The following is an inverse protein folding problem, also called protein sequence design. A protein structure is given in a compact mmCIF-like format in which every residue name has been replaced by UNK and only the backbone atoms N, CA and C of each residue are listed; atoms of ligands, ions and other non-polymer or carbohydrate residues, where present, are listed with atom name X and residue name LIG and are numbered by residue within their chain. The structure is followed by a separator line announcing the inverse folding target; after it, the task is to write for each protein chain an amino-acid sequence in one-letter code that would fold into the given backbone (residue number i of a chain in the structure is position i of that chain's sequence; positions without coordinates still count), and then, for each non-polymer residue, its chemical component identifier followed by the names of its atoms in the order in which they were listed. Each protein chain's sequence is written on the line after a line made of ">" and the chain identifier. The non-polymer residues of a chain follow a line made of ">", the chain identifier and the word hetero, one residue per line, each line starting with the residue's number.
data_IF_546665196915
#
_entry.id   IF_546665196915
#
_cell.length_a   1.000
_cell.length_b   1.000
_cell.length_c   1.000
_cell.angle_alpha   90.00
_cell.angle_beta   90.00
_cell.angle_gamma   90.00
#
_symmetry.space_group_name_H-M   'P 1'
#
loop_
_entity.id
_entity.type
_entity.pdbx_description
1 polymer ?
#
# COMPACT_ATOMS: atom_id res chain seq x y z
N UNK A 1 -2.90 -26.01 21.54
CA UNK A 1 -4.12 -25.72 20.13
C UNK A 1 -3.63 -25.04 19.35
N UNK A 2 -3.66 -25.59 17.51
CA UNK A 2 -2.93 -26.12 16.74
C UNK A 2 -2.79 -24.45 16.03
N UNK A 3 -2.06 -23.99 16.31
CA UNK A 3 -1.64 -22.82 14.92
C UNK A 3 -2.04 -23.38 13.46
N UNK A 4 -3.39 -22.83 13.30
CA UNK A 4 -3.15 -23.07 11.71
C UNK A 4 -2.41 -22.17 10.94
N UNK A 5 -1.05 -22.75 10.55
CA UNK A 5 -0.70 -22.52 8.76
C UNK A 5 -1.80 -22.41 8.14
N UNK A 6 -2.12 -21.31 7.25
CA UNK A 6 -2.94 -20.96 6.63
C UNK A 6 -2.08 -21.11 5.05
N UNK A 7 -2.14 -22.41 5.00
CA UNK A 7 -1.20 -22.71 3.72
C UNK A 7 -2.19 -21.97 2.38
N UNK A 8 -1.75 -21.18 1.66
CA UNK A 8 -2.52 -20.55 0.51
C UNK A 8 -1.78 -21.62 -0.25
N UNK A 9 -2.94 -22.18 -1.14
CA UNK A 9 -2.54 -23.15 -2.53
C UNK A 9 -2.62 -21.74 -3.91
N UNK A 10 -1.69 -21.59 -3.63
CA UNK A 10 -1.45 -20.10 -5.16
C UNK A 10 -1.85 -20.62 -5.99
N UNK A 11 -2.61 -21.98 -6.66
CA UNK A 11 -3.41 -22.36 -7.75
C UNK A 11 -4.87 -22.14 -7.44
N UNK A 12 -5.11 -22.02 -6.57
CA UNK A 12 -6.52 -21.84 -6.37
C UNK A 12 -6.70 -20.12 -6.36
N UNK A 13 -6.00 -19.42 -6.13
CA UNK A 13 -5.84 -17.77 -6.34
C UNK A 13 -5.88 -17.68 -7.39
N UNK A 14 -5.10 -18.29 -8.39
CA UNK A 14 -5.09 -18.10 -10.06
C UNK A 14 -6.03 -18.20 -10.63
N UNK A 15 -6.52 -19.73 -10.33
CA UNK A 15 -7.82 -20.04 -10.89
C UNK A 15 -8.73 -18.92 -10.86
N UNK A 16 -9.38 -18.45 -9.66
CA UNK A 16 -10.03 -17.18 -9.38
C UNK A 16 -9.98 -16.25 -10.07
N UNK A 17 -8.62 -16.13 -9.75
CA UNK A 17 -8.39 -14.67 -10.28
C UNK A 17 -8.67 -14.99 -12.25
N UNK A 18 -8.42 -15.89 -12.58
CA UNK A 18 -8.72 -15.57 -14.21
C UNK A 18 -9.82 -16.11 -14.59
N UNK A 19 -10.99 -16.62 -13.82
CA UNK A 19 -12.41 -16.79 -13.77
C UNK A 19 -13.07 -14.88 -13.80
N UNK A 20 -12.58 -14.52 -12.54
CA UNK A 20 -13.04 -13.04 -12.86
C UNK A 20 -12.16 -12.00 -14.35
N UNK A 21 -11.44 -12.56 -14.67
CA UNK A 21 -11.33 -11.97 -15.48
C UNK A 21 -11.97 -12.27 -17.13
N UNK A 22 -12.19 -13.20 -17.30
CA UNK A 22 -12.73 -14.10 -18.09
C UNK A 22 -13.94 -13.03 -18.13
N UNK A 23 -15.19 -12.88 -17.11
CA UNK A 23 -16.27 -12.69 -16.86
C UNK A 23 -15.99 -10.82 -17.22
N UNK A 24 -14.98 -10.47 -16.77
CA UNK A 24 -14.72 -9.05 -17.02
C UNK A 24 -14.67 -8.87 -18.55
N UNK A 25 -13.96 -9.69 -19.31
CA UNK A 25 -13.94 -9.67 -21.07
C UNK A 25 -15.66 -9.89 -21.33
N UNK A 26 -16.13 -10.77 -20.78
CA UNK A 26 -16.94 -11.21 -21.23
C UNK A 26 -18.30 -10.05 -21.38
N UNK A 27 -18.53 -9.20 -19.89
CA UNK A 27 -19.30 -7.72 -19.79
C UNK A 27 -18.83 -6.93 -20.80
N UNK A 28 -17.78 -6.67 -21.08
CA UNK A 28 -16.82 -5.56 -21.74
C UNK A 28 -17.07 -5.51 -23.12
N UNK A 29 -17.72 -7.13 -23.65
CA UNK A 29 -18.38 -7.47 -25.12
C UNK A 29 -16.91 -7.19 -26.00
N UNK A 30 -16.04 -7.72 -25.54
CA UNK A 30 -14.73 -7.81 -26.45
C UNK A 30 -14.32 -9.29 -26.47
N UNK A 31 -15.15 -9.94 -26.82
CA UNK A 31 -15.23 -11.38 -27.54
C UNK A 31 -14.15 -11.90 -28.75
N UNK A 32 -14.07 -11.03 -29.27
CA UNK A 32 -13.20 -10.64 -30.95
C UNK A 32 -11.76 -10.86 -30.01
N UNK A 33 -11.14 -11.98 -30.47
CA UNK A 33 -9.73 -12.54 -30.04
C UNK A 33 -8.77 -12.06 -29.72
N UNK A 34 -8.93 -10.92 -28.18
CA UNK A 34 -7.74 -10.31 -27.54
C UNK A 34 -6.67 -10.57 -28.19
N UNK A 35 -5.73 -9.80 -29.51
CA UNK A 35 -4.39 -9.53 -30.23
C UNK A 35 -3.37 -9.57 -28.14
N UNK A 36 -1.83 -10.26 -28.23
CA UNK A 36 -1.03 -9.78 -27.23
C UNK A 36 -1.11 -8.55 -27.40
N UNK A 37 -1.01 -7.76 -28.73
CA UNK A 37 -0.63 -6.44 -28.30
C UNK A 37 -2.12 -5.48 -27.71
N UNK A 38 -3.09 -6.18 -27.42
CA UNK A 38 -4.31 -5.56 -27.15
C UNK A 38 -3.85 -5.34 -25.19
N UNK A 39 -3.78 -6.59 -24.78
CA UNK A 39 -2.93 -7.45 -23.73
C UNK A 39 -2.05 -6.50 -23.27
N UNK A 40 -0.67 -6.17 -23.67
CA UNK A 40 -0.04 -5.42 -23.68
C UNK A 40 -0.53 -3.84 -23.44
N UNK A 41 -1.28 -3.86 -24.28
CA UNK A 41 -1.50 -2.22 -23.98
C UNK A 41 -2.13 -1.60 -22.88
N UNK A 42 -2.68 -2.69 -21.86
CA UNK A 42 -3.20 -2.69 -20.48
C UNK A 42 -1.86 -2.28 -19.60
N UNK A 43 -0.85 -2.30 -19.72
CA UNK A 43 0.45 -1.87 -19.17
C UNK A 43 0.84 -0.53 -19.29
N UNK A 44 0.73 0.35 -20.33
CA UNK A 44 0.65 1.45 -20.53
C UNK A 44 0.40 2.08 -19.45
N UNK A 45 1.20 2.68 -19.09
CA UNK A 45 0.85 4.32 -18.29
C UNK A 45 -0.46 4.91 -18.01
N UNK A 46 -1.13 5.47 -19.86
CA UNK A 46 -2.46 6.05 -19.95
C UNK A 46 -3.08 5.27 -20.28
N UNK A 47 -2.99 3.95 -19.77
CA UNK A 47 -4.42 2.79 -19.32
C UNK A 47 -5.09 2.96 -18.00
N UNK A 48 -6.13 2.57 -18.68
CA UNK A 48 -6.90 2.56 -16.77
C UNK A 48 -6.37 1.81 -15.70
N UNK A 49 -6.07 1.02 -16.09
CA UNK A 49 -5.40 0.41 -15.09
C UNK A 49 -4.10 0.92 -14.79
N UNK A 50 -3.36 2.17 -14.71
CA UNK A 50 -2.79 2.69 -14.50
C UNK A 50 -3.27 3.65 -13.09
N UNK A 51 -4.29 3.73 -13.11
CA UNK A 51 -5.01 4.73 -12.26
C UNK A 51 -5.03 4.37 -11.17
N UNK A 52 -4.66 4.56 -10.04
CA UNK A 52 -4.49 3.87 -8.48
C UNK A 52 -5.66 4.83 -7.40
N UNK A 53 -6.31 4.43 -6.99
CA UNK A 53 -7.31 4.74 -5.79
C UNK A 53 -7.72 3.53 -5.28
N UNK A 54 -7.93 4.62 -3.98
CA UNK A 54 -8.47 3.47 -2.29
C UNK A 54 -9.18 2.19 -2.43
N UNK A 55 -10.29 2.41 -3.46
CA UNK A 55 -11.06 1.32 -3.36
C UNK A 55 -11.48 -0.01 -3.87
N UNK A 56 -11.00 -0.06 -5.17
CA UNK A 56 -11.04 -1.27 -6.32
C UNK A 56 -9.71 -1.66 -6.28
N UNK A 57 -9.58 -3.17 -6.44
CA UNK A 57 -8.11 -4.06 -6.67
C UNK A 57 -8.72 -4.47 -7.51
N UNK A 58 -8.46 -4.09 -8.73
CA UNK A 58 -9.41 -4.94 -10.25
C UNK A 58 -8.69 -6.29 -10.73
N UNK A 59 -9.66 -7.63 -10.86
CA UNK A 59 -8.59 -8.33 -11.12
C UNK A 59 -7.60 -8.34 -12.32
N UNK A 60 -7.11 -7.44 -13.12
CA UNK A 60 -5.81 -7.44 -13.64
C UNK A 60 -4.99 -6.42 -12.75
N UNK A 61 -5.48 -6.10 -11.91
CA UNK A 61 -4.67 -5.61 -10.88
C UNK A 61 -3.91 -6.59 -9.75
N UNK A 62 -5.21 -7.64 -9.37
CA UNK A 62 -4.64 -9.18 -8.47
C UNK A 62 -3.60 -9.66 -9.62
N UNK A 63 -4.11 -10.06 -10.84
CA UNK A 63 -3.23 -10.37 -11.49
C UNK A 63 -1.84 -10.16 -11.72
N UNK A 64 -1.71 -8.60 -11.91
CA UNK A 64 -0.33 -8.41 -12.25
C UNK A 64 0.39 -7.89 -10.84
N UNK A 65 -0.26 -8.14 -9.69
CA UNK A 65 0.35 -7.77 -8.12
C UNK A 65 2.00 -9.21 -7.89
N UNK A 66 2.24 -8.49 -7.69
CA UNK A 66 3.84 -9.09 -6.75
C UNK A 66 4.05 -8.69 -5.51
N UNK A 67 3.73 -9.82 -4.38
CA UNK A 67 4.13 -9.50 -2.88
C UNK A 67 5.45 -8.85 -2.92
N UNK A 68 5.69 -7.77 -2.27
CA UNK A 68 6.75 -6.71 -1.94
C UNK A 68 7.05 -7.35 -0.16
N UNK A 69 8.24 -6.93 0.04
CA UNK A 69 8.52 -7.46 1.89
C UNK A 69 7.67 -6.11 2.69
N UNK A 70 7.85 -4.34 2.02
CA UNK A 70 6.85 -3.76 2.24
C UNK A 70 5.65 -3.83 2.92
N UNK A 71 4.84 -4.90 2.12
CA UNK A 71 3.40 -5.40 2.03
C UNK A 71 3.10 -6.23 3.04
N UNK A 72 4.49 -7.27 3.50
CA UNK A 72 4.13 -7.97 4.85
C UNK A 72 4.62 -7.39 6.11
N UNK A 73 5.75 -6.63 6.61
CA UNK A 73 5.50 -5.23 7.44
C UNK A 73 4.10 -4.58 7.57
N UNK A 74 3.50 -4.37 6.34
CA UNK A 74 2.29 -3.20 6.34
C UNK A 74 1.31 -4.07 7.12
N UNK A 75 1.14 -5.34 6.94
CA UNK A 75 0.28 -6.36 7.14
C UNK A 75 0.32 -6.80 8.59
N UNK A 76 1.63 -7.02 9.16
CA UNK A 76 1.85 -7.37 10.82
C UNK A 76 1.77 -5.94 11.13
N UNK A 77 1.86 -4.97 10.77
CA UNK A 77 1.70 -3.53 11.34
C UNK A 77 0.13 -3.14 11.96
N UNK A 78 -0.73 -3.47 10.40
CA UNK A 78 -2.20 -3.37 10.23
C UNK A 78 -2.65 -4.18 11.17
N UNK A 79 -2.32 -5.71 11.30
CA UNK A 79 -2.85 -7.26 12.34
C UNK A 79 -2.83 -6.56 13.82
N UNK A 80 -1.16 -6.39 13.97
CA UNK A 80 -1.21 -5.46 15.42
C UNK A 80 -1.84 -4.27 15.72
N UNK A 81 -2.17 -3.79 15.09
CA UNK A 81 -2.87 -2.09 15.30
C UNK A 81 -4.11 -2.31 15.79
N UNK A 82 -4.57 -3.13 14.49
CA UNK A 82 -6.30 -3.51 14.97
C UNK A 82 -6.30 -4.10 16.18
N UNK A 83 -5.38 -4.83 17.22
CA UNK A 83 -5.91 -5.34 18.53
C UNK A 83 -5.47 -4.62 19.65
N UNK A 84 -4.68 -3.68 19.12
CA UNK A 84 -4.31 -2.45 20.22
C UNK A 84 -6.30 -1.95 21.11
N UNK A 85 -5.61 -1.24 21.69
CA UNK A 85 -7.13 -0.81 22.22
C UNK A 85 -6.78 0.77 21.98
N UNK A 86 -5.58 0.93 22.32
CA UNK A 86 -4.47 2.68 21.91
C UNK A 86 -5.32 2.80 20.69
N UNK A 87 -5.09 4.71 20.57
CA UNK A 87 -5.05 5.11 19.20
C UNK A 87 -3.78 4.47 18.60
N UNK A 88 -3.84 4.23 17.62
CA UNK A 88 -2.55 3.58 16.00
C UNK A 88 -3.08 4.51 15.10
N UNK A 89 -1.56 5.17 14.57
CA UNK A 89 -1.13 5.93 13.38
C UNK A 89 -0.49 5.03 12.50
N UNK A 90 -0.59 4.56 11.82
CA UNK A 90 0.25 3.79 10.45
C UNK A 90 0.53 4.83 9.31
N UNK A 91 1.43 5.13 9.24
CA UNK A 91 2.09 6.17 8.23
C UNK A 91 2.59 5.16 7.41
N UNK A 92 1.98 5.00 6.17
CA UNK A 92 2.86 4.15 4.87
C UNK A 92 3.23 5.49 3.97
N UNK A 93 4.81 5.80 4.30
CA UNK A 93 5.40 6.40 3.66
C UNK A 93 5.87 6.56 2.41
N UNK A 94 6.55 6.89 1.42
CA UNK A 94 6.88 7.10 0.35
C UNK A 94 7.06 7.94 -0.88
N UNK A 95 7.08 8.35 -2.04
CA UNK A 95 6.70 9.17 -3.01
C UNK A 95 6.03 8.80 -4.33
N UNK A 96 5.40 9.68 -4.69
CA UNK A 96 4.54 9.45 -5.93
C UNK A 96 5.41 8.26 -6.76
N UNK A 97 4.34 6.93 -7.22
CA UNK A 97 4.65 5.72 -8.04
C UNK A 97 4.87 4.83 -6.86
N UNK A 98 5.27 4.88 -5.86
CA UNK A 98 6.18 4.27 -4.92
C UNK A 98 4.99 2.77 -4.28
N UNK A 99 3.97 2.99 -4.76
CA UNK A 99 2.61 1.63 -4.81
C UNK A 99 1.92 1.58 -3.68
N UNK A 100 1.61 3.14 -2.86
CA UNK A 100 1.05 3.40 -1.54
C UNK A 100 -0.43 3.28 -1.51
N UNK A 101 -1.03 3.70 -2.55
CA UNK A 101 -2.24 3.37 -3.25
C UNK A 101 -2.53 1.94 -3.47
N UNK A 102 -2.16 1.58 -4.09
CA UNK A 102 -2.00 0.29 -4.95
C UNK A 102 -2.36 -0.89 -3.68
N UNK A 103 -1.21 -0.73 -2.09
CA UNK A 103 -0.78 -1.61 -1.38
C UNK A 103 -2.35 -1.47 -0.51
N UNK A 104 -2.66 -0.23 -0.06
CA UNK A 104 -4.08 0.06 0.42
C UNK A 104 -5.52 -0.40 0.00
N UNK A 105 -5.30 -0.59 -1.17
CA UNK A 105 -6.70 -1.22 -1.60
C UNK A 105 -6.28 -2.26 -1.90
N UNK A 106 -5.46 -3.11 -2.03
CA UNK A 106 -5.17 -4.65 -2.01
C UNK A 106 -5.44 -4.60 -0.55
N UNK A 107 -5.34 -3.75 0.64
CA UNK A 107 -5.56 -4.67 1.87
C UNK A 107 -6.87 -4.77 2.30
N UNK A 108 -7.53 -3.12 1.36
CA UNK A 108 -9.27 -2.71 2.26
C UNK A 108 -9.84 -4.13 0.84
N UNK A 109 -9.77 -4.48 0.01
CA UNK A 109 -9.88 -5.70 -0.69
C UNK A 109 -10.12 -7.33 -0.04
N UNK A 110 -8.74 -7.51 0.16
CA UNK A 110 -8.71 -9.11 0.95
C UNK A 110 -8.82 -9.02 2.18
N UNK A 111 -9.14 -7.80 3.54
CA UNK A 111 -9.00 -7.93 4.69
C UNK A 111 -9.95 -7.32 5.00
N UNK A 112 -11.23 -7.12 4.39
CA UNK A 112 -12.43 -6.00 4.52
C UNK A 112 -12.78 -5.72 6.39
N UNK A 113 -12.18 -6.64 6.88
CA UNK A 113 -13.03 -7.31 8.56
C UNK A 113 -12.12 -6.23 8.93
N UNK A 114 -10.71 -6.34 8.56
CA UNK A 114 -9.99 -5.60 9.71
C UNK A 114 -9.66 -3.98 9.02
N UNK A 115 -9.90 -3.65 7.53
CA UNK A 115 -9.60 -2.29 7.28
C UNK A 115 -10.95 -1.40 7.91
N UNK A 116 -12.49 -2.29 7.98
CA UNK A 116 -13.14 -1.21 8.40
C UNK A 116 -13.03 -0.89 9.86
N UNK A 117 -12.14 -0.73 10.77
CA UNK A 117 -11.96 -0.47 11.90
C UNK A 117 -10.75 0.70 12.20
N UNK A 118 -10.21 0.44 10.80
CA UNK A 118 -8.95 1.94 10.02
C UNK A 118 -10.03 3.06 9.40
N UNK A 119 -9.34 4.03 9.75
CA UNK A 119 -10.07 5.65 8.95
C UNK A 119 -8.52 5.52 7.79
N UNK A 120 -9.00 5.43 6.77
CA UNK A 120 -7.99 5.94 6.08
C UNK A 120 -7.69 7.52 5.18
N UNK A 121 -6.35 7.69 4.39
CA UNK A 121 -6.35 9.05 4.33
C UNK A 121 -5.28 8.53 3.46
N UNK A 122 -5.39 9.28 1.88
CA UNK A 122 -3.66 8.87 0.97
C UNK A 122 -3.77 10.73 0.49
N UNK A 123 -2.90 10.84 0.73
CA UNK A 123 -1.70 12.15 0.13
C UNK A 123 -1.47 11.90 -0.88
N UNK A 124 -2.68 12.17 -1.85
CA UNK A 124 -2.54 13.09 -2.95
C UNK A 124 -2.56 14.46 -2.62
N UNK A 125 -1.46 15.32 -2.29
CA UNK A 125 -1.07 16.58 -1.94
C UNK A 125 -1.90 17.77 -2.45
N UNK A 126 -3.50 17.55 -2.95
CA UNK A 126 -3.98 18.47 -2.75
C UNK A 126 -5.15 18.59 -2.08
N UNK A 127 -5.42 19.84 -1.21
CA UNK A 127 -7.01 20.08 -0.29
C UNK A 127 -8.34 20.33 -1.74
N UNK A 128 -8.70 19.24 -1.56
CA UNK A 128 -10.09 19.79 -2.12
C UNK A 128 -10.73 20.83 -1.95
N UNK A 129 -10.66 21.44 -1.01
CA UNK A 129 -11.25 22.93 -1.11
C UNK A 129 -10.55 24.00 -1.05
N UNK A 130 -10.69 25.06 -2.23
CA UNK A 130 -10.10 26.12 -2.27
C UNK A 130 -9.30 27.20 -1.17
N UNK A 131 -10.02 26.63 -0.14
CA UNK A 131 -9.25 28.04 0.70
C UNK A 131 -8.37 26.63 1.70
N UNK A 132 -8.43 25.70 1.71
CA UNK A 132 -7.15 25.17 2.71
C UNK A 132 -5.89 24.24 2.49
N UNK A 133 -5.00 24.57 2.69
CA UNK A 133 -3.72 24.04 2.64
C UNK A 133 -3.88 22.27 3.06
N UNK A 134 -2.68 21.29 2.14
CA UNK A 134 -2.67 20.43 3.05
C UNK A 134 -2.01 20.01 3.89
N UNK A 135 -1.38 21.13 4.73
CA UNK A 135 -1.15 21.14 6.56
C UNK A 135 -2.19 21.62 7.45
N UNK A 136 -3.58 22.21 6.96
CA UNK A 136 -4.42 22.17 7.58
C UNK A 136 -5.25 21.36 7.32
N UNK A 137 -5.52 20.32 6.51
CA UNK A 137 -5.86 18.80 6.59
C UNK A 137 -5.16 17.85 7.18
N UNK A 138 -3.96 17.69 7.37
CA UNK A 138 -3.42 17.14 7.86
C UNK A 138 -3.28 16.89 9.41
N UNK A 139 -3.72 18.58 9.89
CA UNK A 139 -3.62 18.81 11.36
C UNK A 139 -5.55 18.42 11.73
N UNK A 140 -6.72 18.54 10.88
CA UNK A 140 -7.84 18.18 11.22
C UNK A 140 -7.86 17.06 11.03
N UNK A 141 -7.13 15.57 10.26
CA UNK A 141 -7.24 14.50 10.57
C UNK A 141 -6.39 13.77 11.45
N UNK A 142 -5.69 14.35 11.90
CA UNK A 142 -4.94 13.55 12.94
C UNK A 142 -5.23 14.22 14.20
N UNK A 143 -6.14 15.25 14.42
CA UNK A 143 -6.58 15.42 15.82
C UNK A 143 -6.59 14.45 17.09
N UNK A 144 -7.20 13.76 16.90
CA UNK A 144 -7.14 12.45 17.57
C UNK A 144 -5.71 11.68 18.33
N UNK A 145 -4.43 12.22 17.50
CA UNK A 145 -3.36 11.96 17.37
C UNK A 145 -2.53 13.08 17.84
N UNK A 146 -2.68 14.28 18.44
CA UNK A 146 -2.34 15.17 19.01
C UNK A 146 -2.14 14.79 20.31
N UNK A 147 -1.36 15.62 20.36
CA UNK A 147 -0.06 15.62 21.99
C UNK A 147 -1.60 15.10 23.19
N UNK A 148 -2.51 16.27 23.33
CA UNK A 148 -2.99 16.33 24.06
C UNK A 148 -4.33 14.83 24.27
N UNK A 149 -4.65 14.78 23.05
CA UNK A 149 -6.06 13.59 22.84
C UNK A 149 -5.58 12.06 22.39
N UNK A 150 -4.50 11.59 22.50
CA UNK A 150 -3.57 10.59 21.91
C UNK A 150 -3.94 9.17 23.28
N UNK A 151 -3.51 10.28 24.60
CA UNK A 151 -3.97 8.69 25.37
C UNK A 151 -4.87 8.36 26.20
N UNK A 152 -5.85 9.51 25.08
CA UNK A 152 -7.68 8.86 25.55
C UNK A 152 -8.17 8.45 24.35
N UNK A 153 -7.31 8.16 23.16
CA UNK A 153 -7.81 8.20 21.49
C UNK A 153 -7.89 6.67 21.70
N UNK A 154 -8.60 6.38 21.16
CA UNK A 154 -8.86 4.44 20.29
C UNK A 154 -8.99 4.88 18.76
N UNK A 155 -8.34 5.54 18.29
CA UNK A 155 -8.82 6.01 16.62
C UNK A 155 -8.02 5.11 16.01
N UNK A 156 -7.79 4.73 14.85
CA UNK A 156 -6.88 3.57 14.31
C UNK A 156 -6.88 4.23 12.95
N UNK A 157 -5.95 4.96 12.20
CA UNK A 157 -5.83 5.20 11.12
C UNK A 157 -4.45 4.72 10.22
N UNK A 158 -5.02 4.82 9.07
CA UNK A 158 -3.48 4.31 8.00
C UNK A 158 -3.49 5.93 7.21
N UNK A 159 -2.35 6.60 7.20
CA UNK A 159 -2.15 7.63 6.60
C UNK A 159 -0.83 7.78 6.02
N UNK A 160 -1.34 7.54 4.12
CA UNK A 160 -0.37 7.32 3.00
C UNK A 160 -0.21 8.51 2.55
N UNK A 161 1.34 8.70 3.34
CA UNK A 161 1.74 10.21 3.00
C UNK A 161 3.16 10.41 2.48
N UNK A 162 3.36 11.30 1.54
CA UNK A 162 5.29 11.72 1.05
C UNK A 162 5.94 11.90 2.19
N UNK A 163 7.15 11.54 2.03
CA UNK A 163 8.25 11.62 3.24
C UNK A 163 8.73 13.52 3.38
N UNK A 164 7.94 14.18 2.25
CA UNK A 164 8.33 15.35 2.04
C UNK A 164 7.22 16.24 2.62
N UNK A 165 5.97 16.09 2.87
CA UNK A 165 4.82 16.24 3.07
C UNK A 165 4.51 16.07 4.82
N UNK A 166 4.95 14.54 5.38
CA UNK A 166 4.97 14.66 6.64
C UNK A 166 6.07 15.29 7.23
N UNK A 167 7.87 16.02 6.76
CA UNK A 167 8.53 16.90 7.27
C UNK A 167 7.94 17.97 7.25
N UNK A 168 7.32 18.51 5.81
CA UNK A 168 6.59 20.16 6.16
C UNK A 168 5.80 20.25 7.17
N UNK A 169 4.64 18.70 7.87
CA UNK A 169 3.92 19.10 8.34
C UNK A 169 4.20 19.39 10.47
N UNK A 170 5.31 18.17 10.26
CA UNK A 170 5.98 18.36 11.32
C UNK A 170 6.99 19.88 11.68
N UNK A 171 7.01 20.42 11.05
CA UNK A 171 7.76 21.83 10.76
C UNK A 171 6.93 22.92 10.33
N UNK A 172 5.81 22.75 10.52
CA UNK A 172 4.88 23.43 10.44
C UNK A 172 4.33 24.62 11.61
N UNK A 173 3.31 25.63 11.89
CA UNK A 173 2.73 26.15 12.95
C UNK A 173 2.01 25.03 13.56
N UNK A 174 1.84 24.05 13.03
CA UNK A 174 0.84 22.78 13.41
C UNK A 174 1.58 21.43 14.31
N UNK A 175 3.52 21.72 14.03
CA UNK A 175 4.26 20.91 14.97
C UNK A 175 3.99 20.91 16.34
N UNK A 176 3.68 21.41 17.01
CA UNK A 176 3.72 21.97 18.33
C UNK A 176 2.25 21.10 18.75
N UNK A 177 1.51 21.13 18.38
CA UNK A 177 0.44 20.27 19.13
C UNK A 177 0.76 19.08 18.58
N UNK A 178 2.27 18.21 17.83
CA UNK A 178 2.43 16.76 17.53
C UNK A 178 3.44 16.91 17.84
N UNK A 179 4.13 16.99 19.16
CA UNK A 179 5.24 17.24 19.54
C UNK A 179 6.03 15.54 19.70
N UNK A 180 4.84 14.83 20.53
CA UNK A 180 5.06 13.30 20.35
C UNK A 180 5.58 12.78 18.82
N UNK A 181 4.74 12.87 17.76
CA UNK A 181 5.14 12.47 16.55
C UNK A 181 5.86 12.79 15.74
N UNK A 182 6.50 13.87 16.22
CA UNK A 182 8.05 14.57 15.70
C UNK A 182 8.69 13.99 16.40
N UNK A 183 9.05 13.69 17.68
CA UNK A 183 9.76 12.94 18.35
C UNK A 183 10.08 11.43 17.75
N UNK A 184 8.78 10.84 17.22
CA UNK A 184 8.80 9.50 17.11
C UNK A 184 9.38 9.23 15.82
N UNK A 185 9.13 10.65 14.53
CA UNK A 185 9.29 10.92 13.72
C UNK A 185 11.45 10.92 13.37
N UNK A 186 11.67 11.51 14.43
CA UNK A 186 13.03 11.74 14.56
C UNK A 186 13.80 10.59 14.73
N UNK A 187 13.15 10.11 16.31
CA UNK A 187 13.77 8.74 16.72
C UNK A 187 13.95 7.60 15.84
N UNK A 188 13.03 7.06 14.79
CA UNK A 188 12.76 6.50 13.89
C UNK A 188 13.61 6.46 12.79
N UNK A 189 14.21 7.82 12.41
CA UNK A 189 15.03 8.57 11.39
C UNK A 189 13.85 8.39 9.98
N UNK A 190 12.94 8.41 10.21
CA UNK A 190 11.73 8.14 8.97
C UNK A 190 12.28 8.72 7.91
N UNK A 191 12.74 10.18 7.86
CA UNK A 191 13.47 10.92 6.61
C UNK A 191 14.92 10.97 6.49
N UNK A 192 15.79 10.10 6.75
CA UNK A 192 16.62 9.58 6.50
C UNK A 192 16.81 8.45 5.87
N UNK A 193 17.83 8.39 5.10
CA UNK A 193 17.61 7.42 4.06
C UNK A 193 18.27 6.37 4.54
N UNK A 194 18.45 5.96 6.09
CA UNK A 194 18.67 5.07 6.78
C UNK A 194 17.55 3.93 6.93
N UNK A 195 18.23 2.67 6.68
CA UNK A 195 16.85 1.25 6.70
C UNK A 195 16.59 0.89 8.40
N UNK A 196 15.85 1.26 9.04
CA UNK A 196 15.26 1.14 10.23
C UNK A 196 14.23 0.22 9.98
N UNK A 197 13.97 -0.50 11.34
CA UNK A 197 13.24 -1.40 11.55
C UNK A 197 11.92 -0.82 11.55
N UNK A 198 10.40 -1.14 10.46
CA UNK A 198 9.11 -0.86 10.75
C UNK A 198 8.32 -1.54 11.88
N UNK A 199 9.42 -2.70 12.50
CA UNK A 199 8.47 -3.35 13.02
C UNK A 199 7.62 -2.84 14.36
N UNK A 200 6.47 -3.67 14.33
CA UNK A 200 5.59 -2.84 15.97
C UNK A 200 5.94 -3.02 16.71
N UNK A 201 5.99 -1.25 17.37
CA UNK A 201 6.21 -0.36 18.35
C UNK A 201 4.91 -0.80 20.02
N UNK A 202 5.03 -1.81 20.43
CA UNK A 202 3.92 -2.12 21.14
C UNK A 202 3.94 -0.88 22.33
N UNK A 203 4.67 -0.04 22.64
CA UNK A 203 5.08 0.84 23.22
C UNK A 203 4.34 2.49 22.68
N UNK A 204 4.24 2.49 21.43
CA UNK A 204 3.62 3.54 20.45
C UNK A 204 2.32 3.65 19.90
N UNK A 205 1.83 4.64 19.79
CA UNK A 205 0.58 5.03 19.19
C UNK A 205 0.88 5.39 17.57
N UNK A 206 2.40 5.39 16.98
CA UNK A 206 2.72 5.81 15.90
C UNK A 206 3.70 4.39 15.40
N UNK A 207 2.90 4.04 13.89
CA UNK A 207 3.79 3.34 13.28
C UNK A 207 4.17 3.30 11.67
N UNK A 208 5.16 3.15 11.64
CA UNK A 208 5.65 3.22 9.86
C UNK A 208 6.25 2.16 9.40
N UNK A 209 6.07 2.45 7.79
CA UNK A 209 6.58 1.43 6.68
C UNK A 209 7.17 2.23 5.45
N UNK A 210 8.28 2.38 5.01
CA UNK A 210 8.43 2.72 4.32
C UNK A 210 8.47 2.40 2.78
N UNK A 211 8.04 2.27 1.63
CA UNK A 211 8.09 2.13 0.04
C UNK A 211 8.78 2.41 -0.22
N UNK A 212 10.01 3.09 0.07
CA UNK A 212 10.53 4.09 -1.00
C UNK A 212 12.19 2.85 -0.65
N UNK A 213 12.14 2.22 0.39
CA UNK A 213 13.46 1.49 0.59
C UNK A 213 13.51 0.25 -0.27
N UNK A 214 12.53 -0.35 -1.01
CA UNK A 214 12.34 -1.16 -1.90
C UNK A 214 13.06 -1.12 -3.28
N UNK A 215 14.45 -0.89 -2.58
CA UNK A 215 14.50 -1.25 -4.06
C UNK A 215 14.57 -2.25 -5.06
N UNK A 216 14.05 -1.87 -6.64
CA UNK A 216 13.82 -3.10 -7.40
C UNK A 216 14.73 -4.30 -7.94
N UNK A 217 16.09 -3.88 -7.31
CA UNK A 217 17.13 -4.48 -7.91
C UNK A 217 18.19 -4.69 -6.90
N UNK A 218 18.62 -5.57 -6.56
CA UNK A 218 19.74 -5.93 -5.56
C UNK A 218 21.09 -5.94 -6.49
N UNK A 219 22.45 -5.21 -6.03
CA UNK A 219 23.57 -6.04 -6.88
C UNK A 219 24.67 -7.17 -5.81
N UNK A 220 24.65 -8.22 -5.93
CA UNK A 220 25.58 -9.41 -5.31
C UNK A 220 26.31 -9.55 -6.34
N UNK A 221 27.75 -9.46 -5.84
CA UNK A 221 28.81 -9.84 -6.62
C UNK A 221 28.97 -9.61 -8.28
N UNK A 222 28.94 -8.41 -8.09
CA UNK A 222 29.06 -7.67 -9.24
C UNK A 222 27.65 -7.69 -10.38
N UNK A 223 26.86 -8.85 -10.26
CA UNK A 223 25.51 -8.80 -11.23
C UNK A 223 24.26 -8.07 -10.28
N UNK A 224 23.44 -8.04 -11.06
CA UNK A 224 21.96 -7.26 -10.98
C UNK A 224 21.09 -8.49 -10.90
N UNK A 225 20.60 -8.78 -9.67
CA UNK A 225 19.70 -9.59 -9.18
C UNK A 225 18.19 -8.76 -8.84
N UNK A 226 17.35 -9.42 -9.74
CA UNK A 226 15.77 -8.49 -9.27
C UNK A 226 14.94 -9.56 -9.43
N UNK A 227 14.26 -10.55 -8.42
CA UNK A 227 13.30 -11.40 -8.41
C UNK A 227 11.58 -10.90 -8.54
N UNK A 228 11.76 -9.31 -8.08
CA UNK A 228 10.80 -8.38 -8.67
C UNK A 228 10.47 -8.25 -10.41
N UNK A 229 11.36 -7.98 -11.00
CA UNK A 229 11.10 -7.99 -12.19
C UNK A 229 11.30 -9.04 -13.25
N UNK A 230 11.83 -10.36 -12.36
CA UNK A 230 11.53 -11.67 -12.96
C UNK A 230 10.25 -12.22 -12.66
N UNK A 231 9.82 -12.19 -11.53
CA UNK A 231 8.29 -12.34 -11.38
C UNK A 231 7.36 -11.53 -12.04
N UNK A 232 7.86 -10.15 -12.66
CA UNK A 232 6.37 -9.45 -13.49
C UNK A 232 6.78 -9.95 -14.44
N UNK A 233 8.25 -10.16 -15.46
CA UNK A 233 7.77 -10.86 -16.08
C UNK A 233 7.50 -12.56 -16.93
N UNK A 234 7.89 -13.32 -15.71
CA UNK A 234 7.09 -14.10 -15.76
C UNK A 234 5.77 -14.36 -15.89
N UNK A 235 4.95 -13.44 -15.17
CA UNK A 235 3.46 -12.63 -15.28
C UNK A 235 3.07 -12.59 -16.74
N UNK A 236 3.65 -11.87 -17.79
CA UNK A 236 3.53 -11.71 -19.04
C UNK A 236 3.70 -12.95 -19.71
N UNK A 237 5.18 -13.75 -19.85
CA UNK A 237 5.34 -14.95 -20.60
C UNK A 237 4.88 -16.08 -20.19
N UNK A 238 4.37 -16.53 -19.02
CA UNK A 238 4.52 -17.84 -18.36
C UNK A 238 3.60 -18.55 -19.21
N UNK A 239 3.74 -19.88 -19.65
CA UNK A 239 3.05 -20.39 -20.21
C UNK A 239 1.60 -21.37 -20.10
N UNK A 240 1.66 -20.84 -18.94
CA UNK A 240 0.18 -21.45 -18.31
C UNK A 240 -1.23 -21.26 -18.69
N UNK A 241 -2.10 -21.74 -18.50
CA UNK A 241 -3.57 -21.85 -19.44
C UNK A 241 -3.98 -20.92 -18.66
N UNK A 242 -3.68 -20.57 -17.60
CA UNK A 242 -3.91 -18.99 -16.78
C UNK A 242 -3.35 -17.32 -16.70
N UNK A 243 -2.05 -17.23 -18.14
CA UNK A 243 -1.74 -16.56 -18.76
C UNK A 243 -2.60 -15.93 -19.43
N UNK A 244 -3.31 -14.66 -19.13
CA UNK A 244 -3.84 -14.20 -19.75
C UNK A 244 -3.34 -13.00 -21.35
N UNK A 245 -1.87 -12.97 -21.14
CA UNK A 245 -1.30 -12.52 -22.14
C UNK A 245 -1.38 -13.44 -23.61
N UNK A 246 -0.85 -14.37 -23.44
CA UNK A 246 -0.86 -15.58 -24.03
C UNK A 246 -1.99 -16.56 -24.34
N UNK A 247 -2.99 -16.45 -26.08
CA UNK A 247 -4.10 -16.89 -26.29
C UNK A 247 -3.06 -18.56 -26.77
N UNK A 248 -3.90 -19.27 -25.85
CA UNK A 248 -3.90 -20.51 -26.18
C UNK A 248 -4.97 -21.45 -27.04
#
# INVERSE_FOLDING_TARGET
>A
QETETLNFDGKEESEDVYEDLIIESIINTELDKKCLIQELSRLKESSKEAVEGLGEFTPFKRYMHIEREAQKELQDLILKANESNEAQLILVCGSVGDGKSHIISYFNNNYPDVMKNFTLHNDATESLEPNKTSMDTLNEILDSFSDEKIEESNEKFILAINLGTLNNFIDSKYGDRFSILKEYVQNKKILETSIESSAFDENSSFQFVNFSDYHIFTLKDGKVYSKYIESLITKIVDSSEYNIFINH
#
